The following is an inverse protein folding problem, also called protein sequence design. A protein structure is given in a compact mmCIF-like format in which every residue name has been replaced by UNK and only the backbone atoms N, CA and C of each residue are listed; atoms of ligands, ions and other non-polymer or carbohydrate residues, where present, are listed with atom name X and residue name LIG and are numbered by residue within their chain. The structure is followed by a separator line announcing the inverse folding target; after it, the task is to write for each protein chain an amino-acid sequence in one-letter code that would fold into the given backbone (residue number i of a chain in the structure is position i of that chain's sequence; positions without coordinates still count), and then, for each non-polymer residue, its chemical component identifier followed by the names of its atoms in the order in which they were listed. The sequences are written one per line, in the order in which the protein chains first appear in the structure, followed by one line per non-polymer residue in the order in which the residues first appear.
data_IF_027674540339
#
_entry.id   IF_027674540339
#
_cell.length_a   1.000
_cell.length_b   1.000
_cell.length_c   1.000
_cell.angle_alpha   90.00
_cell.angle_beta   90.00
_cell.angle_gamma   90.00
#
_symmetry.space_group_name_H-M   'P 1'
#
loop_
_entity.id
_entity.type
_entity.pdbx_description
1 polymer ?
#
# COMPACT_ATOMS: atom_id res chain seq x y z
N UNK A 1 3.76 -13.46 17.95
CA UNK A 1 4.33 -13.21 17.58
C UNK A 1 3.21 -13.22 16.96
N UNK A 2 3.93 -12.75 16.38
CA UNK A 2 3.87 -12.11 16.18
C UNK A 2 2.56 -11.26 15.72
N UNK A 3 2.38 -10.86 15.41
CA UNK A 3 1.81 -9.68 15.66
C UNK A 3 2.47 -8.34 15.21
N UNK A 4 2.77 -8.17 15.42
CA UNK A 4 3.03 -7.69 15.41
C UNK A 4 3.47 -6.42 14.64
N UNK A 5 3.48 -6.09 14.09
CA UNK A 5 3.83 -5.36 12.94
C UNK A 5 2.60 -4.00 12.73
N UNK A 6 1.32 -4.26 12.96
CA UNK A 6 0.37 -3.93 12.51
C UNK A 6 0.51 -2.22 13.13
N UNK A 7 1.01 -1.72 13.63
CA UNK A 7 1.46 -0.19 14.20
C UNK A 7 1.59 0.44 12.82
N UNK A 8 2.15 -0.60 11.88
CA UNK A 8 3.07 0.12 10.46
C UNK A 8 1.99 -0.06 8.93
N UNK A 9 1.17 -0.65 9.43
CA UNK A 9 0.17 -0.76 8.62
C UNK A 9 -1.51 -0.23 8.33
N UNK A 10 -1.50 0.09 7.46
CA UNK A 10 -2.95 1.55 7.06
C UNK A 10 -3.53 1.16 5.94
N UNK A 11 -4.56 0.93 5.94
CA UNK A 11 -5.80 1.40 4.90
C UNK A 11 -5.36 2.35 3.95
N UNK A 12 -5.21 2.50 2.68
CA UNK A 12 -4.88 3.51 1.81
C UNK A 12 -6.01 3.89 0.37
N UNK A 13 -5.92 4.40 -0.14
CA UNK A 13 -6.70 4.29 -1.33
C UNK A 13 -5.94 4.91 -2.65
N UNK A 14 -5.76 3.93 -3.50
CA UNK A 14 -5.15 4.02 -4.55
C UNK A 14 -5.32 5.53 -5.39
N UNK A 15 -4.20 6.32 -5.59
CA UNK A 15 -4.56 7.34 -6.28
C UNK A 15 -4.41 7.31 -7.76
N UNK A 16 -3.17 6.71 -8.00
CA UNK A 16 -2.25 6.58 -9.30
C UNK A 16 -1.59 5.53 -9.48
N UNK A 17 -1.53 4.58 -10.60
CA UNK A 17 -0.62 3.67 -11.13
C UNK A 17 0.31 3.96 -11.70
N UNK A 18 1.42 3.90 -11.44
CA UNK A 18 3.00 3.85 -11.95
C UNK A 18 3.90 2.76 -12.56
N UNK A 19 4.62 3.19 -12.78
CA UNK A 19 5.38 2.13 -13.39
C UNK A 19 5.89 1.05 -12.41
N UNK A 20 6.59 -0.21 -13.34
CA UNK A 20 7.14 -1.28 -12.58
C UNK A 20 6.17 -1.47 -10.87
N UNK A 21 5.07 -1.54 -11.42
CA UNK A 21 4.10 -2.21 -10.02
C UNK A 21 3.85 -1.05 -8.97
N UNK A 22 4.51 -0.05 -9.03
CA UNK A 22 4.69 0.94 -8.37
C UNK A 22 3.08 1.86 -8.09
N UNK A 23 2.64 2.39 -6.97
CA UNK A 23 1.42 2.78 -7.06
C UNK A 23 1.73 3.81 -5.78
N UNK A 24 0.94 5.04 -6.34
CA UNK A 24 0.83 6.43 -5.67
C UNK A 24 -0.53 6.08 -4.69
N UNK A 25 -0.52 5.88 -3.09
CA UNK A 25 -1.49 5.70 -2.23
C UNK A 25 -1.68 6.65 -1.19
N UNK A 26 -2.53 7.26 -0.80
CA UNK A 26 -3.21 8.30 0.04
C UNK A 26 -3.73 7.84 1.01
N UNK A 27 -2.46 8.19 2.43
CA UNK A 27 -3.31 7.51 3.51
C UNK A 27 -4.41 8.56 4.49
N UNK A 28 -5.54 7.57 4.80
CA UNK A 28 -6.37 8.38 5.71
C UNK A 28 -6.19 9.31 6.85
N UNK A 29 -5.71 9.98 6.23
CA UNK A 29 -5.06 10.48 7.97
C UNK A 29 -5.45 12.43 6.85
N UNK A 30 -5.49 13.63 8.05
CA UNK A 30 -6.01 14.87 8.02
C UNK A 30 -4.95 15.78 6.88
N UNK A 31 -3.46 14.88 6.82
CA UNK A 31 -3.00 15.61 6.03
C UNK A 31 -2.43 15.05 4.51
N UNK A 32 -3.51 13.78 4.22
CA UNK A 32 -3.40 13.01 3.22
C UNK A 32 -2.15 12.97 2.60
N UNK A 33 -1.36 12.21 3.48
CA UNK A 33 0.06 11.82 3.15
C UNK A 33 -0.08 10.91 2.13
N UNK A 34 0.75 11.11 0.78
CA UNK A 34 0.82 10.33 -0.27
C UNK A 34 2.12 9.23 -0.11
N UNK A 35 1.98 7.95 -0.26
CA UNK A 35 2.96 7.55 -0.23
C UNK A 35 3.36 6.42 -1.62
N UNK A 36 4.82 6.07 -1.73
CA UNK A 36 5.14 5.35 -3.40
C UNK A 36 4.78 4.16 -2.72
N UNK A 37 4.33 3.09 -3.32
CA UNK A 37 4.15 1.84 -2.66
C UNK A 37 4.05 0.82 -3.56
N UNK A 38 4.61 -0.34 -3.72
CA UNK A 38 5.00 -1.59 -4.87
C UNK A 38 4.12 -2.64 -4.07
N UNK A 39 3.54 -3.50 -5.23
CA UNK A 39 3.28 -4.62 -4.77
C UNK A 39 3.58 -5.97 -4.25
N UNK A 40 3.34 -6.38 -3.25
CA UNK A 40 4.02 -7.52 -2.91
C UNK A 40 4.27 -8.62 -3.63
N UNK A 41 5.38 -9.61 -3.40
CA UNK A 41 5.46 -10.65 -4.70
C UNK A 41 4.74 -11.59 -4.66
N UNK A 42 3.17 -11.68 -3.18
CA UNK A 42 2.52 -12.87 -3.30
C UNK A 42 1.38 -12.18 -4.04
N UNK A 43 1.25 -10.56 -3.89
CA UNK A 43 0.26 -10.09 -4.75
C UNK A 43 0.23 -10.45 -6.14
N UNK A 44 1.54 -9.85 -6.60
CA UNK A 44 2.14 -10.45 -8.46
C UNK A 44 1.47 -11.90 -8.20
N UNK A 45 1.86 -12.54 -8.08
CA UNK A 45 1.78 -14.08 -7.98
C UNK A 45 0.80 -14.24 -8.45
N UNK A 46 -0.43 -13.64 -7.91
CA UNK A 46 -1.96 -13.94 -7.32
C UNK A 46 -2.43 -13.03 -8.91
N UNK A 47 -1.98 -12.18 -9.32
CA UNK A 47 -2.41 -11.31 -10.29
C UNK A 47 -3.35 -10.86 -10.17
N UNK A 48 -3.60 -9.95 -8.89
CA UNK A 48 -4.56 -8.88 -8.57
C UNK A 48 -4.13 -7.49 -8.86
N UNK A 49 -5.20 -7.08 -9.55
CA UNK A 49 -5.57 -5.91 -10.26
C UNK A 49 -5.59 -4.66 -9.34
N UNK A 50 -4.92 -3.82 -9.20
CA UNK A 50 -4.76 -2.57 -8.55
C UNK A 50 -5.23 -1.19 -9.77
N UNK A 51 -6.30 -0.79 -9.23
CA UNK A 51 -6.66 0.45 -10.20
C UNK A 51 -6.88 1.71 -9.35
N UNK A 52 -7.07 3.18 -9.72
CA UNK A 52 -7.02 4.06 -8.95
C UNK A 52 -8.12 3.93 -8.45
N UNK A 53 -8.57 4.32 -7.08
CA UNK A 53 -9.97 4.39 -6.59
C UNK A 53 -9.62 2.63 -5.63
N UNK A 54 -8.92 1.92 -5.50
CA UNK A 54 -9.07 1.03 -4.88
C UNK A 54 -8.60 1.13 -3.85
N UNK A 55 -8.85 0.41 -2.41
CA UNK A 55 -8.71 0.44 -0.92
C UNK A 55 -7.43 -0.85 -0.82
N UNK A 56 -6.11 -0.36 -0.57
CA UNK A 56 -5.41 -1.39 0.24
C UNK A 56 -4.63 -1.39 1.13
N UNK A 57 -4.31 -2.56 1.30
CA UNK A 57 -3.43 -2.24 3.07
C UNK A 57 -2.16 -2.46 2.81
N UNK A 58 -1.47 -1.27 3.10
CA UNK A 58 -0.08 -0.83 3.06
C UNK A 58 0.66 -0.98 4.27
N UNK A 59 1.85 -1.44 4.15
CA UNK A 59 2.61 -1.96 5.19
C UNK A 59 3.85 -0.84 4.94
N UNK A 60 4.15 0.35 6.00
CA UNK A 60 5.37 1.10 5.80
C UNK A 60 6.44 0.32 6.65
N UNK A 61 7.44 0.90 6.25
CA UNK A 61 8.56 0.84 6.92
C UNK A 61 8.71 1.62 7.59
N UNK A 62 9.45 1.72 9.43
CA UNK A 62 9.56 2.45 10.34
C UNK A 62 10.62 3.03 9.63
N UNK A 63 11.66 2.63 9.10
CA UNK A 63 12.36 3.20 8.62
C UNK A 63 12.63 4.60 7.24
N UNK A 64 11.32 4.36 6.68
CA UNK A 64 11.08 5.49 5.87
C UNK A 64 9.74 5.27 5.24
N UNK A 65 8.55 6.47 5.78
CA UNK A 65 7.31 6.80 5.86
C UNK A 65 6.80 7.17 4.54
N UNK A 66 7.45 7.21 3.78
CA UNK A 66 7.01 7.76 2.24
C UNK A 66 7.11 6.40 1.23
N UNK A 67 7.35 5.55 1.71
CA UNK A 67 7.17 4.19 0.61
C UNK A 67 6.99 3.01 1.46
N UNK A 68 6.06 2.11 0.91
CA UNK A 68 5.47 1.09 1.18
C UNK A 68 4.84 0.08 0.89
N UNK A 69 4.81 -1.17 1.25
CA UNK A 69 4.39 -2.30 0.36
C UNK A 69 2.84 -2.61 0.43
N UNK A 70 2.28 -2.95 -0.74
CA UNK A 70 0.54 -3.25 -1.19
C UNK A 70 0.78 -4.68 -0.60
N UNK A 71 -0.30 -4.99 0.93
CA UNK A 71 -0.20 -6.58 1.44
C UNK A 71 -1.69 -6.95 1.46
N UNK A 72 -2.44 -6.42 0.65
CA UNK A 72 -3.93 -6.87 0.52
C UNK A 72 -4.42 -5.50 -0.04
N UNK A 73 -5.20 -6.04 -1.21
CA UNK A 73 -6.63 -5.08 -1.33
C UNK A 73 -7.77 -5.59 -1.00
N UNK A 74 -8.58 -4.41 -0.56
CA UNK A 74 -10.04 -4.33 -0.12
C UNK A 74 -10.82 -4.20 -1.66
N UNK A 75 -12.04 -5.27 -1.60
CA UNK A 75 -12.49 -5.04 -2.56
C UNK A 75 -13.12 -3.98 -2.75
#
# INVERSE_FOLDING_TARGET
MGKQDDKFTFEATVVEALPNAMFKVRLPNEQKTEVLAYVSGKMRMNYIRILPGDRVKVELSPYDLTRGRITYRFK
#
